data_IF_865148477906
#
_entry.id   IF_865148477906
#
_cell.length_a   1.000
_cell.length_b   1.000
_cell.length_c   1.000
_cell.angle_alpha   90.00
_cell.angle_beta   90.00
_cell.angle_gamma   90.00
#
_symmetry.space_group_name_H-M   'P 1'
#
loop_
_entity.id
_entity.type
_entity.pdbx_description
1 polymer ?
#
# COMPACT_ATOMS: atom_id res chain seq x y z
N UNK A 1 -3.27 56.63 -5.56
CA UNK A 1 -4.32 57.48 -5.40
C UNK A 1 -5.28 57.22 -6.57
N UNK A 2 -6.08 56.57 -6.15
CA UNK A 2 -7.21 56.22 -7.08
C UNK A 2 -8.08 55.05 -6.52
N UNK A 3 -9.28 56.49 -6.58
CA UNK A 3 -10.55 55.63 -5.24
C UNK A 3 -11.24 54.81 -6.36
N UNK A 4 -11.81 54.00 -6.25
CA UNK A 4 -12.71 53.17 -6.15
C UNK A 4 -13.41 52.33 -5.42
N UNK A 5 -14.52 53.15 -5.04
CA UNK A 5 -15.69 52.76 -4.15
C UNK A 5 -16.77 52.82 -4.98
N UNK A 6 -17.50 51.61 -5.38
CA UNK A 6 -19.28 51.30 -5.46
C UNK A 6 -19.41 50.09 -5.44
N UNK A 7 -20.40 49.77 -4.41
CA UNK A 7 -21.24 48.63 -3.77
C UNK A 7 -22.65 48.99 -4.17
N UNK A 8 -23.18 48.82 -4.81
CA UNK A 8 -24.64 48.61 -4.78
C UNK A 8 -25.63 47.78 -4.04
N UNK A 9 -26.79 48.47 -3.16
CA UNK A 9 -27.34 47.80 -2.25
C UNK A 9 -28.53 46.90 -2.90
N UNK A 10 -28.79 46.49 -1.87
CA UNK A 10 -30.04 45.47 -1.95
C UNK A 10 -31.05 46.21 -1.67
N UNK A 11 -32.32 45.87 -2.63
CA UNK A 11 -33.52 46.11 -1.67
C UNK A 11 -34.54 45.26 -1.01
N UNK A 12 -34.84 45.57 -0.08
CA UNK A 12 -35.95 45.16 1.16
C UNK A 12 -37.41 45.54 0.58
N UNK A 13 -38.14 44.65 0.94
CA UNK A 13 -39.55 44.34 0.40
C UNK A 13 -40.47 44.56 2.09
N UNK A 14 -41.45 45.32 2.39
CA UNK A 14 -41.53 45.59 3.10
C UNK A 14 -42.80 44.85 4.43
N UNK A 15 -42.46 45.35 5.47
CA UNK A 15 -43.12 44.34 6.59
C UNK A 15 -44.86 45.02 6.36
N UNK A 16 -45.61 44.00 6.42
CA UNK A 16 -47.39 44.04 6.63
C UNK A 16 -47.73 42.91 7.94
N UNK A 17 -47.54 43.72 9.26
CA UNK A 17 -48.36 42.82 10.50
C UNK A 17 -50.16 42.98 9.98
N UNK A 18 -50.45 41.08 10.51
CA UNK A 18 -51.84 41.45 11.10
C UNK A 18 -51.92 40.62 12.16
N UNK A 19 -52.19 40.97 13.38
CA UNK A 19 -52.37 39.45 14.28
C UNK A 19 -54.02 38.95 13.79
N UNK A 20 -54.02 37.86 13.53
CA UNK A 20 -55.34 36.93 14.26
C UNK A 20 -55.36 35.73 14.35
N UNK A 21 -55.97 35.45 15.75
CA UNK A 21 -56.42 34.20 16.27
C UNK A 21 -55.54 32.74 16.01
N UNK A 22 -55.31 32.94 17.41
CA UNK A 22 -54.67 31.49 18.04
C UNK A 22 -56.18 30.06 17.57
N UNK A 23 -56.50 29.55 17.09
CA UNK A 23 -57.21 28.36 16.73
C UNK A 23 -56.12 26.95 16.78
N UNK A 24 -56.26 26.48 17.94
CA UNK A 24 -56.02 25.05 18.56
C UNK A 24 -56.36 24.05 17.48
N UNK A 25 -55.17 23.47 16.31
CA UNK A 25 -55.85 22.27 15.62
C UNK A 25 -54.79 21.11 16.21
N UNK A 26 -55.20 20.00 17.56
CA UNK A 26 -54.61 18.67 17.47
C UNK A 26 -54.52 17.38 16.38
N UNK A 27 -53.56 17.93 15.45
CA UNK A 27 -53.05 17.40 14.19
C UNK A 27 -52.34 15.73 14.60
N UNK A 28 -53.40 14.93 14.17
CA UNK A 28 -53.03 13.28 14.55
C UNK A 28 -51.58 12.67 14.64
N UNK A 29 -51.10 12.20 15.44
CA UNK A 29 -49.56 11.36 14.97
C UNK A 29 -49.90 10.49 13.73
N UNK A 30 -49.21 10.80 12.47
CA UNK A 30 -48.91 10.03 11.70
C UNK A 30 -48.35 8.69 12.45
N UNK A 31 -49.16 7.62 11.83
CA UNK A 31 -48.57 6.29 12.47
C UNK A 31 -47.57 5.81 10.82
N UNK A 32 -46.26 5.68 11.59
CA UNK A 32 -45.17 5.54 10.27
C UNK A 32 -45.80 4.20 9.93
N UNK A 33 -45.99 3.85 8.97
CA UNK A 33 -46.24 2.56 8.58
C UNK A 33 -44.33 2.09 7.93
N UNK A 34 -43.73 1.57 8.09
CA UNK A 34 -42.45 0.89 7.61
C UNK A 34 -43.07 0.43 6.48
N UNK A 35 -42.24 0.33 5.45
CA UNK A 35 -42.82 -0.32 4.47
C UNK A 35 -42.22 -1.69 4.35
N UNK A 36 -42.55 -2.97 3.18
CA UNK A 36 -42.32 -4.21 3.71
C UNK A 36 -40.97 -4.05 3.98
N UNK A 37 -39.96 -3.97 2.79
CA UNK A 37 -38.82 -3.70 2.52
C UNK A 37 -38.04 -3.37 4.26
N UNK A 38 -38.53 -2.03 4.13
CA UNK A 38 -37.91 -1.70 5.96
C UNK A 38 -38.30 -2.48 7.40
N UNK A 39 -39.33 -3.08 7.19
CA UNK A 39 -39.92 -4.10 8.20
C UNK A 39 -38.89 -5.43 8.06
N UNK A 40 -38.22 -5.66 7.04
CA UNK A 40 -37.28 -7.14 6.58
C UNK A 40 -36.05 -6.72 6.58
N UNK A 41 -35.59 -5.33 6.46
CA UNK A 41 -34.08 -4.70 6.40
C UNK A 41 -34.30 -4.94 8.16
N UNK A 42 -34.78 -4.34 9.64
CA UNK A 42 -35.21 -4.67 10.64
C UNK A 42 -34.92 -5.78 10.94
N UNK A 43 -35.79 -6.88 10.93
CA UNK A 43 -35.85 -8.00 11.15
C UNK A 43 -34.48 -8.61 11.16
N UNK A 44 -33.68 -8.19 9.50
CA UNK A 44 -32.51 -8.71 9.48
C UNK A 44 -31.58 -8.42 10.76
N UNK A 45 -31.39 -7.10 10.40
CA UNK A 45 -30.25 -6.43 11.70
C UNK A 45 -30.11 -7.06 12.89
N UNK A 46 -31.98 -7.01 13.32
CA UNK A 46 -32.11 -7.92 14.64
C UNK A 46 -31.75 -9.26 15.13
N UNK A 47 -31.60 -10.21 13.64
CA UNK A 47 -31.05 -11.12 13.67
C UNK A 47 -29.70 -11.12 13.52
N UNK A 48 -28.70 -10.51 12.86
CA UNK A 48 -27.67 -10.21 12.67
C UNK A 48 -26.83 -9.95 14.48
N UNK A 49 -27.36 -8.48 14.73
CA UNK A 49 -26.97 -8.30 16.33
C UNK A 49 -27.46 -9.87 17.45
N UNK A 50 -28.47 -10.28 17.24
CA UNK A 50 -28.71 -11.33 18.05
C UNK A 50 -27.67 -12.59 17.92
N UNK A 51 -26.99 -12.81 16.13
CA UNK A 51 -25.91 -13.90 15.87
C UNK A 51 -25.16 -13.82 16.61
N UNK A 52 -24.57 -12.38 16.51
CA UNK A 52 -23.23 -11.85 16.86
C UNK A 52 -22.93 -11.59 18.41
N UNK A 53 -24.12 -11.62 19.34
CA UNK A 53 -24.15 -11.34 20.56
C UNK A 53 -23.99 -12.91 20.84
N UNK A 54 -24.63 -13.81 20.57
CA UNK A 54 -24.31 -15.20 20.79
C UNK A 54 -23.00 -15.72 20.44
N UNK A 55 -22.46 -15.58 19.22
CA UNK A 55 -20.98 -16.02 18.68
C UNK A 55 -20.30 -14.96 20.12
N UNK A 56 -20.17 -13.87 20.39
CA UNK A 56 -19.21 -13.31 21.26
C UNK A 56 -19.64 -13.88 22.57
N UNK A 57 -21.00 -13.92 23.11
CA UNK A 57 -20.92 -15.20 24.80
C UNK A 57 -20.23 -16.56 24.59
N UNK A 58 -20.53 -16.92 23.81
CA UNK A 58 -19.73 -18.14 23.17
C UNK A 58 -18.58 -18.88 23.17
N UNK A 59 -18.00 -17.61 22.65
CA UNK A 59 -16.37 -16.98 22.45
C UNK A 59 -15.67 -16.86 24.03
N UNK A 60 -16.26 -16.31 25.03
CA UNK A 60 -15.79 -15.80 26.30
C UNK A 60 -16.49 -17.11 27.09
N UNK A 61 -17.46 -17.42 26.83
CA UNK A 61 -18.06 -18.98 27.59
C UNK A 61 -16.84 -20.28 27.44
N UNK A 62 -16.23 -20.27 26.19
CA UNK A 62 -15.68 -21.37 26.22
C UNK A 62 -13.93 -20.88 26.07
N UNK A 63 -13.78 -19.42 26.46
CA UNK A 63 -12.46 -19.15 27.02
C UNK A 63 -12.02 -19.67 28.18
N UNK A 64 -12.97 -19.98 29.29
CA UNK A 64 -13.10 -20.06 30.63
C UNK A 64 -12.06 -21.69 31.08
N UNK A 65 -11.84 -22.35 29.83
CA UNK A 65 -11.32 -23.50 30.51
C UNK A 65 -9.69 -23.84 30.18
N UNK A 66 -9.07 -22.54 29.91
CA UNK A 66 -7.68 -23.16 30.34
C UNK A 66 -6.55 -22.11 30.81
N UNK A 67 -7.24 -21.52 31.37
CA UNK A 67 -6.35 -20.17 32.59
C UNK A 67 -4.96 -20.71 32.88
N UNK A 68 -4.33 -20.12 31.88
CA UNK A 68 -2.87 -19.91 31.71
C UNK A 68 -2.28 -19.01 31.07
N UNK A 69 -2.07 -17.71 32.10
CA UNK A 69 -1.23 -16.42 31.02
C UNK A 69 -0.24 -16.84 31.05
N UNK A 70 0.59 -17.44 29.77
CA UNK A 70 1.96 -17.48 29.84
C UNK A 70 2.19 -15.70 29.49
N UNK A 71 2.48 -15.14 30.25
CA UNK A 71 4.01 -13.88 30.21
C UNK A 71 4.81 -14.73 29.92
N UNK A 72 5.11 -14.63 28.19
CA UNK A 72 6.31 -15.03 27.62
C UNK A 72 7.27 -13.83 27.93
N UNK A 73 7.75 -13.33 29.17
CA UNK A 73 9.00 -12.90 29.31
C UNK A 73 9.99 -13.32 28.90
N UNK A 74 10.21 -12.90 27.44
CA UNK A 74 11.25 -13.18 25.89
C UNK A 74 12.65 -12.41 27.13
N UNK A 75 13.19 -13.12 27.96
CA UNK A 75 14.66 -13.25 28.56
C UNK A 75 15.71 -13.10 27.06
N UNK A 76 15.23 -12.00 26.63
CA UNK A 76 16.30 -11.66 25.42
C UNK A 76 17.89 -12.16 26.30
N UNK A 77 18.44 -13.49 26.10
CA UNK A 77 19.61 -13.87 26.38
C UNK A 77 20.62 -13.15 24.78
N UNK A 78 21.36 -12.43 24.88
CA UNK A 78 22.59 -12.10 24.63
C UNK A 78 23.12 -13.13 24.27
N UNK A 79 22.69 -13.65 23.01
CA UNK A 79 24.23 -14.44 22.41
C UNK A 79 24.81 -13.44 21.53
N UNK A 80 26.09 -13.15 22.80
CA UNK A 80 27.50 -12.90 22.21
C UNK A 80 27.90 -14.07 21.83
N UNK A 81 28.00 -14.84 21.05
CA UNK A 81 28.49 -15.90 20.30
C UNK A 81 28.97 -14.64 18.80
N UNK A 82 30.23 -13.60 18.93
CA UNK A 82 30.51 -12.77 18.37
C UNK A 82 31.47 -13.76 17.05
N UNK A 83 31.18 -14.60 16.33
CA UNK A 83 31.71 -14.93 15.50
C UNK A 83 32.00 -13.35 14.64
N UNK A 84 33.37 -13.28 13.95
CA UNK A 84 33.29 -12.46 13.00
C UNK A 84 32.77 -12.66 12.36
N UNK A 85 31.35 -12.21 11.98
CA UNK A 85 30.76 -11.71 10.66
C UNK A 85 31.50 -11.40 9.94
N UNK A 86 32.43 -12.01 8.67
CA UNK A 86 32.14 -11.93 7.49
C UNK A 86 31.59 -11.47 7.10
N UNK A 87 31.31 -10.03 6.75
CA UNK A 87 29.97 -9.46 5.68
C UNK A 87 29.26 -9.57 4.93
N UNK A 88 29.34 -11.01 4.88
CA UNK A 88 28.82 -11.59 3.39
C UNK A 88 27.93 -12.56 3.36
N UNK A 89 26.88 -12.01 2.66
CA UNK A 89 25.48 -12.97 2.70
C UNK A 89 25.46 -13.47 1.72
N UNK A 90 24.51 -14.37 1.22
CA UNK A 90 24.23 -14.66 -0.04
C UNK A 90 22.51 -13.85 -0.79
N UNK A 91 22.73 -12.84 -1.40
CA UNK A 91 22.18 -12.42 -1.95
C UNK A 91 21.39 -12.97 -3.59
N UNK A 92 20.06 -12.53 -3.44
CA UNK A 92 19.41 -13.04 -4.86
C UNK A 92 18.33 -11.50 -5.07
N UNK A 93 18.86 -11.05 -6.45
CA UNK A 93 17.82 -9.89 -7.04
C UNK A 93 16.96 -10.76 -8.13
N UNK A 94 15.74 -10.20 -8.29
CA UNK A 94 14.95 -10.64 -9.69
C UNK A 94 13.51 -9.51 -9.43
N UNK A 95 13.70 -9.63 -11.08
CA UNK A 95 12.78 -8.55 -11.47
C UNK A 95 11.86 -9.19 -12.15
N UNK A 96 10.35 -9.14 -12.35
CA UNK A 96 9.14 -9.90 -13.06
C UNK A 96 8.07 -8.94 -13.78
N UNK A 97 7.85 -8.72 -14.95
CA UNK A 97 6.22 -8.55 -15.32
C UNK A 97 5.47 -8.82 -14.17
N UNK A 98 4.94 -7.62 -13.82
CA UNK A 98 3.16 -7.48 -13.17
C UNK A 98 2.37 -7.38 -13.57
N UNK A 99 2.53 -6.40 -14.28
CA UNK A 99 1.36 -5.85 -15.69
C UNK A 99 0.03 -6.45 -15.71
N UNK A 100 -0.75 -6.37 -15.17
CA UNK A 100 -2.34 -6.53 -15.52
C UNK A 100 -2.65 -5.94 -16.67
N UNK A 101 -4.28 -6.55 -17.26
CA UNK A 101 -4.93 -5.72 -18.05
C UNK A 101 -4.97 -4.45 -18.39
N UNK A 102 -4.23 -4.07 -19.22
CA UNK A 102 -4.48 -1.78 -20.14
C UNK A 102 -5.30 -1.44 -20.68
N UNK A 103 -6.63 -2.04 -20.89
CA UNK A 103 -7.78 -1.36 -21.33
C UNK A 103 -8.92 -1.83 -20.84
N UNK A 104 -9.96 -0.89 -20.88
CA UNK A 104 -10.85 -0.98 -20.30
C UNK A 104 -11.42 -1.67 -18.41
N UNK A 105 -10.32 -1.15 -18.01
CA UNK A 105 -9.53 -1.56 -16.68
C UNK A 105 -10.00 -0.27 -15.30
N UNK A 106 -10.66 -0.40 -14.31
CA UNK A 106 -10.53 0.88 -13.52
C UNK A 106 -8.89 0.40 -12.75
N UNK A 107 -8.60 2.43 -13.02
CA UNK A 107 -7.22 2.37 -12.11
C UNK A 107 -7.21 2.00 -10.53
N UNK A 108 -6.25 1.87 -9.91
CA UNK A 108 -6.16 1.55 -8.27
C UNK A 108 -5.38 3.11 -7.72
N UNK A 109 -6.43 3.76 -7.15
CA UNK A 109 -5.26 5.00 -6.30
C UNK A 109 -6.65 5.89 -5.82
N UNK A 110 -6.93 6.85 -6.76
CA UNK A 110 -7.39 7.99 -7.24
C UNK A 110 -9.28 7.89 -6.62
N UNK A 111 -9.42 6.03 -6.16
CA UNK A 111 -10.98 5.91 -6.12
C UNK A 111 -12.28 7.01 -7.08
N UNK A 112 -11.94 7.02 -8.36
CA UNK A 112 -12.43 7.54 -9.25
C UNK A 112 -13.27 6.56 -10.40
N UNK A 113 -14.29 6.03 -10.12
CA UNK A 113 -14.71 5.75 -10.80
C UNK A 113 -14.83 5.50 -12.42
N UNK A 114 -14.15 6.35 -13.11
CA UNK A 114 -14.33 6.99 -14.52
C UNK A 114 -13.15 6.86 -14.84
N UNK A 115 -12.06 6.76 -14.08
CA UNK A 115 -10.94 6.37 -14.08
C UNK A 115 -10.26 5.22 -14.50
N UNK A 116 -10.17 5.16 -16.19
CA UNK A 116 -10.60 3.43 -16.64
C UNK A 116 -8.95 3.31 -17.40
N UNK A 117 -8.01 2.74 -17.01
CA UNK A 117 -7.22 2.76 -18.10
C UNK A 117 -7.30 2.43 -19.94
N UNK A 118 -7.11 2.54 -20.68
CA UNK A 118 -6.96 3.00 -22.35
C UNK A 118 -5.90 2.48 -22.57
N UNK A 119 -4.86 2.17 -22.00
CA UNK A 119 -2.80 2.15 -22.51
C UNK A 119 -2.01 1.74 -21.95
N UNK A 120 -0.92 1.85 -21.61
CA UNK A 120 0.03 1.43 -21.28
C UNK A 120 1.63 2.96 -21.63
N UNK A 121 1.97 3.41 -20.69
CA UNK A 121 3.23 3.78 -20.38
C UNK A 121 4.44 3.59 -20.60
N UNK A 122 4.40 2.60 -19.07
CA UNK A 122 5.38 2.18 -18.63
C UNK A 122 4.92 0.88 -18.02
N UNK A 123 5.53 -0.52 -18.56
CA UNK A 123 5.22 -1.83 -17.42
C UNK A 123 5.05 -1.17 -16.13
N UNK A 124 4.68 -2.39 -15.27
CA UNK A 124 4.90 -2.72 -13.84
C UNK A 124 5.66 -3.78 -13.46
N UNK A 125 6.43 -3.53 -12.67
CA UNK A 125 7.43 -4.73 -12.14
C UNK A 125 7.26 -5.07 -10.79
N UNK A 126 7.47 -6.40 -10.59
CA UNK A 126 7.59 -7.00 -9.16
C UNK A 126 9.74 -7.72 -9.15
N UNK A 127 10.21 -6.49 -7.99
CA UNK A 127 11.18 -6.50 -7.87
C UNK A 127 11.91 -6.92 -6.44
N UNK A 128 12.84 -8.57 -6.05
CA UNK A 128 12.76 -9.38 -5.15
C UNK A 128 13.98 -9.15 -5.26
N UNK A 129 14.11 -9.25 -3.94
CA UNK A 129 15.67 -8.97 -2.85
C UNK A 129 15.74 -9.84 -2.16
N UNK A 130 16.08 -11.31 -2.30
CA UNK A 130 16.45 -12.03 -1.59
C UNK A 130 17.99 -11.70 -0.18
N UNK A 131 18.21 -11.99 0.99
CA UNK A 131 19.43 -11.92 1.68
C UNK A 131 19.01 -12.90 2.46
N UNK A 132 20.39 -13.97 2.72
CA UNK A 132 20.32 -14.85 3.52
C UNK A 132 21.72 -15.20 3.85
N UNK A 133 21.60 -15.98 5.19
CA UNK A 133 23.19 -16.60 5.77
C UNK A 133 23.88 -16.80 4.77
N UNK A 134 25.22 -17.54 5.15
CA UNK A 134 26.18 -17.67 3.88
C UNK A 134 26.13 -19.27 4.04
N UNK A 135 25.38 -20.04 5.07
CA UNK A 135 25.11 -21.34 5.33
C UNK A 135 23.93 -21.48 4.62
N UNK A 136 22.94 -20.75 4.81
CA UNK A 136 21.54 -21.13 4.10
C UNK A 136 20.63 -21.21 4.99
N UNK A 137 21.14 -21.15 6.51
CA UNK A 137 20.40 -21.86 7.54
C UNK A 137 18.65 -20.32 7.70
N UNK A 138 18.83 -18.94 7.82
CA UNK A 138 17.83 -18.24 7.32
C UNK A 138 17.89 -17.20 5.98
N UNK A 139 17.02 -17.25 5.42
CA UNK A 139 16.50 -16.18 4.48
C UNK A 139 15.46 -15.27 4.95
N UNK A 140 15.80 -13.94 4.09
CA UNK A 140 14.01 -12.66 4.16
C UNK A 140 14.56 -12.30 2.83
N UNK A 141 12.79 -12.34 2.30
CA UNK A 141 12.94 -12.02 1.48
C UNK A 141 12.11 -10.73 1.44
N UNK A 142 12.87 -9.80 0.67
CA UNK A 142 11.86 -7.90 0.11
C UNK A 142 11.32 -8.26 -0.73
N UNK A 143 10.07 -7.60 -1.48
CA UNK A 143 9.97 -7.20 -2.71
C UNK A 143 9.01 -5.75 -2.81
N UNK A 144 9.14 -5.10 -3.49
CA UNK A 144 8.67 -4.14 -3.85
C UNK A 144 8.03 -4.37 -5.50
N UNK A 145 6.35 -3.85 -5.10
CA UNK A 145 5.62 -3.95 -6.62
C UNK A 145 5.39 -2.51 -7.01
N UNK A 146 5.87 -2.28 -8.39
CA UNK A 146 5.09 -1.00 -9.20
C UNK A 146 3.80 -1.21 -9.06
N UNK A 147 2.49 -1.99 -8.02
CA UNK A 147 1.14 -1.73 -7.53
C UNK A 147 0.58 -0.36 -6.55
N UNK A 148 -0.82 -0.16 -6.74
CA UNK A 148 -1.21 1.05 -5.36
C UNK A 148 -0.76 0.60 -4.06
N UNK A 149 -1.02 -1.07 -3.45
CA UNK A 149 -1.04 -1.54 -2.65
C UNK A 149 -1.31 -2.76 -2.85
N UNK A 150 -0.38 -3.83 -1.64
CA UNK A 150 -0.27 -4.90 -1.42
C UNK A 150 -1.78 -5.10 -0.35
N UNK A 151 -2.85 -5.97 -1.14
CA UNK A 151 -3.69 -6.45 -0.76
C UNK A 151 -3.44 -7.58 0.10
N UNK A 152 -4.22 -8.28 0.84
CA UNK A 152 -4.43 -9.05 2.24
C UNK A 152 -4.50 -10.26 0.86
N UNK A 153 -5.64 -9.98 -0.01
CA UNK A 153 -5.83 -11.69 -1.18
C UNK A 153 -4.43 -11.61 -1.64
N UNK A 154 -3.80 -10.66 -2.68
CA UNK A 154 -2.08 -10.76 -2.84
C UNK A 154 -1.57 -11.40 -2.02
N UNK A 155 -1.19 -10.87 -0.93
CA UNK A 155 -0.16 -11.88 -0.04
C UNK A 155 -0.01 -13.28 0.49
N UNK A 156 -1.78 -13.54 0.59
CA UNK A 156 -2.03 -14.89 0.76
C UNK A 156 -2.04 -15.98 -0.23
N UNK A 157 -2.19 -15.35 -2.10
CA UNK A 157 -2.36 -16.14 -2.68
C UNK A 157 -0.41 -16.51 -3.40
N UNK A 158 0.02 -15.53 -2.80
CA UNK A 158 1.79 -15.36 -3.21
C UNK A 158 1.89 -16.27 -2.03
N UNK A 159 1.99 -16.51 -0.99
CA UNK A 159 2.62 -17.23 0.31
C UNK A 159 2.32 -18.52 0.03
N UNK A 160 0.90 -19.19 -0.42
CA UNK A 160 0.60 -19.94 -1.04
C UNK A 160 1.18 -20.73 -2.32
N UNK A 161 1.27 -20.00 -2.92
CA UNK A 161 2.55 -20.55 -4.40
C UNK A 161 3.79 -20.78 -4.08
N UNK A 162 4.26 -19.96 -3.40
CA UNK A 162 6.05 -19.90 -2.60
C UNK A 162 5.85 -21.54 -1.80
N UNK A 163 4.93 -21.59 -0.77
CA UNK A 163 4.71 -22.38 -0.22
C UNK A 163 4.59 -23.88 -1.29
N UNK A 164 3.66 -23.65 -2.12
CA UNK A 164 3.62 -25.16 -3.09
C UNK A 164 4.83 -25.07 -3.42
N UNK A 165 5.84 -24.52 -3.68
CA UNK A 165 6.97 -24.65 -4.90
C UNK A 165 8.31 -24.73 -3.71
N UNK A 166 8.12 -24.49 -2.98
CA UNK A 166 9.85 -24.12 -2.12
C UNK A 166 9.50 -24.34 -0.61
N UNK A 167 8.29 -25.21 -0.13
CA UNK A 167 7.91 -25.56 0.98
C UNK A 167 7.86 -24.94 1.87
N UNK A 168 8.45 -24.83 2.96
CA UNK A 168 8.87 -23.81 4.67
C UNK A 168 9.99 -22.70 4.11
N UNK A 169 10.27 -23.05 3.19
CA UNK A 169 11.91 -22.25 3.12
C UNK A 169 11.28 -20.23 3.02
N UNK A 170 10.09 -20.39 2.59
CA UNK A 170 9.63 -18.61 1.94
C UNK A 170 7.98 -18.41 3.28
N UNK A 171 8.50 -17.95 4.11
CA UNK A 171 7.06 -17.81 5.11
C UNK A 171 6.67 -16.12 5.46
N UNK A 172 5.29 -16.51 6.04
CA UNK A 172 4.82 -15.42 6.72
C UNK A 172 6.38 -14.64 7.11
N UNK A 173 6.84 -14.92 8.35
CA UNK A 173 7.86 -14.63 8.73
C UNK A 173 8.48 -13.90 8.19
N UNK A 174 9.17 -14.16 6.87
CA UNK A 174 10.17 -14.05 6.13
C UNK A 174 9.88 -13.35 4.76
N UNK A 175 9.07 -13.08 4.29
CA UNK A 175 8.62 -12.29 3.19
C UNK A 175 7.99 -11.34 3.32
N UNK A 176 8.24 -10.35 2.96
CA UNK A 176 7.79 -8.70 2.87
C UNK A 176 7.24 -8.58 1.93
N UNK A 177 6.18 -8.21 1.73
CA UNK A 177 5.73 -7.39 0.04
C UNK A 177 5.26 -6.25 0.29
N UNK A 178 5.48 -5.26 -0.29
CA UNK A 178 5.33 -3.71 -0.52
C UNK A 178 4.48 -3.40 -1.71
N UNK A 179 4.10 -2.70 -1.97
CA UNK A 179 4.39 -1.57 -3.18
C UNK A 179 4.23 -0.82 -2.91
N UNK A 180 4.76 0.08 -4.29
CA UNK A 180 5.16 1.26 -4.48
C UNK A 180 4.74 2.36 -4.11
N UNK A 181 3.16 2.20 -4.27
CA UNK A 181 1.29 3.52 -4.26
C UNK A 181 1.26 4.07 -5.58
N UNK A 182 1.91 3.37 -6.50
CA UNK A 182 1.14 4.26 -8.11
C UNK A 182 -0.07 3.92 -7.93
N UNK A 183 -0.49 5.14 -8.25
CA UNK A 183 -1.85 5.49 -8.46
C UNK A 183 -2.69 5.04 -10.21
N UNK A 184 -1.17 4.62 -10.57
CA UNK A 184 -1.52 4.22 -12.51
C UNK A 184 -1.65 2.82 -12.79
N UNK A 185 -1.84 2.36 -11.85
CA UNK A 185 -1.70 0.14 -11.91
C UNK A 185 -2.96 0.21 -12.01
N UNK A 186 -3.35 -1.17 -12.82
CA UNK A 186 -4.63 -1.80 -12.75
C UNK A 186 -5.58 -1.78 -11.10
N UNK A 187 -6.73 -1.77 -10.82
CA UNK A 187 -7.54 -2.82 -9.85
C UNK A 187 -7.75 -3.63 -9.76
N UNK A 188 -9.04 -3.79 -9.15
CA UNK A 188 -9.33 -5.12 -8.97
C UNK A 188 -8.87 -6.56 -8.34
N UNK A 189 -7.85 -6.45 -7.61
CA UNK A 189 -6.96 -7.05 -7.01
C UNK A 189 -7.22 -7.56 -4.92
N UNK A 190 -8.05 -6.69 -4.66
CA UNK A 190 -8.58 -6.41 -3.45
C UNK A 190 -9.61 -8.32 -2.99
N UNK A 191 -10.12 -8.12 -1.76
CA UNK A 191 -10.95 -9.14 -1.21
C UNK A 191 -12.26 -8.19 -0.47
N UNK A 192 -11.70 -7.03 -0.15
CA UNK A 192 -12.39 -6.45 0.45
C UNK A 192 -13.78 -5.68 -0.18
N UNK A 193 -14.49 -5.53 0.48
CA UNK A 193 -16.10 -4.65 -0.76
C UNK A 193 -15.19 -3.08 -0.68
N UNK A 194 -14.95 -2.64 0.43
CA UNK A 194 -14.46 -0.66 0.37
C UNK A 194 -13.81 -0.76 -1.54
N UNK A 195 -12.61 -1.67 -1.28
CA UNK A 195 -11.70 -1.23 -2.40
C UNK A 195 -12.53 -2.23 -3.62
N UNK A 196 -13.86 -2.66 -3.72
CA UNK A 196 -14.12 -3.29 -4.81
C UNK A 196 -15.10 -2.11 -5.70
N UNK A 197 -15.61 -1.48 -4.99
CA UNK A 197 -16.61 -0.18 -5.05
C UNK A 197 -15.67 0.29 -6.72
N UNK A 198 -14.39 1.11 -6.43
CA UNK A 198 -14.24 2.07 -7.63
C UNK A 198 -13.30 0.69 -8.53
N UNK A 199 -13.08 -0.56 -8.45
CA UNK A 199 -12.35 -1.47 -9.00
C UNK A 199 -13.48 -2.17 -9.44
N UNK A 200 -15.38 -1.88 -9.35
CA UNK A 200 -15.86 -2.68 -9.83
C UNK A 200 -15.86 -4.21 -9.59
N UNK A 201 -15.54 -4.39 -8.36
CA UNK A 201 -15.43 -6.05 -8.40
C UNK A 201 -13.71 -6.73 -8.01
N UNK A 202 -14.16 -7.75 -8.46
CA UNK A 202 -12.28 -8.73 -8.80
C UNK A 202 -12.49 -8.64 -10.06
N UNK A 203 -11.23 -8.62 -10.29
CA UNK A 203 -10.54 -8.65 -11.68
C UNK A 203 -8.98 -9.92 -11.87
N UNK A 204 -9.59 -11.04 -11.71
CA UNK A 204 -8.92 -11.97 -11.70
C UNK A 204 -7.58 -11.71 -12.99
N UNK A 205 -7.59 -11.59 -13.82
CA UNK A 205 -6.66 -11.26 -14.79
C UNK A 205 -5.71 -10.23 -14.18
N UNK A 206 -6.11 -8.89 -13.32
CA UNK A 206 -5.28 -8.31 -12.89
C UNK A 206 -4.61 -8.78 -11.66
N UNK A 207 -5.08 -9.57 -10.39
CA UNK A 207 -4.63 -10.43 -9.75
C UNK A 207 -3.41 -11.34 -9.65
N UNK A 208 -3.98 -12.08 -11.10
CA UNK A 208 -3.22 -13.18 -11.48
C UNK A 208 -1.68 -12.64 -12.21
N UNK A 209 -1.66 -11.38 -12.75
CA UNK A 209 -1.08 -10.80 -13.29
C UNK A 209 0.03 -10.43 -11.87
N UNK A 210 -0.29 -9.77 -11.14
CA UNK A 210 0.36 -9.61 -9.70
C UNK A 210 0.87 -10.75 -9.12
N UNK A 211 0.31 -11.73 -8.56
CA UNK A 211 0.86 -12.86 -8.10
C UNK A 211 1.58 -13.28 -8.55
N UNK A 212 1.78 -13.74 -10.70
CA UNK A 212 2.85 -14.24 -10.94
C UNK A 212 3.91 -13.99 -10.23
N UNK A 213 4.08 -12.70 -11.18
CA UNK A 213 4.97 -11.18 -11.16
C UNK A 213 5.58 -11.67 -9.91
N UNK A 214 5.14 -11.56 -8.66
CA UNK A 214 5.78 -11.67 -7.29
C UNK A 214 6.53 -12.78 -7.52
N UNK A 215 5.62 -13.87 -7.95
CA UNK A 215 6.44 -15.36 -7.61
C UNK A 215 7.29 -15.46 -8.33
N UNK A 216 7.49 -14.50 -9.47
CA UNK A 216 8.69 -15.34 -10.71
C UNK A 216 9.62 -14.24 -10.14
N UNK A 217 9.73 -13.03 -9.33
CA UNK A 217 10.60 -12.17 -9.39
C UNK A 217 11.46 -12.99 -8.11
N UNK A 218 10.92 -13.23 -6.99
CA UNK A 218 11.40 -14.33 -5.91
C UNK A 218 12.06 -15.30 -6.78
N UNK A 219 11.46 -16.32 -7.52
CA UNK A 219 12.04 -17.10 -8.60
C UNK A 219 13.38 -16.62 -9.21
N UNK A 220 13.57 -15.72 -9.79
CA UNK A 220 14.64 -15.23 -10.66
C UNK A 220 15.24 -14.90 -9.34
N UNK A 221 15.17 -14.19 -8.34
CA UNK A 221 15.97 -14.12 -7.36
C UNK A 221 16.56 -15.12 -6.49
N UNK A 222 15.81 -16.02 -6.43
CA UNK A 222 16.32 -17.36 -5.58
C UNK A 222 17.08 -18.36 -7.01
N UNK A 223 17.62 -18.77 -7.57
CA UNK A 223 18.19 -19.34 -9.04
C UNK A 223 19.35 -18.32 -9.16
N UNK A 224 19.58 -16.73 -8.57
CA UNK A 224 20.54 -16.14 -9.32
C UNK A 224 21.44 -15.58 -7.66
N UNK A 225 20.85 -16.65 -6.53
CA UNK A 225 22.06 -16.18 -5.52
C UNK A 225 23.48 -16.06 -5.37
N UNK A 226 23.99 -15.20 -5.34
CA UNK A 226 25.60 -14.97 -5.06
C UNK A 226 25.46 -14.22 -3.99
N UNK A 227 27.31 -15.02 -3.41
CA UNK A 227 27.80 -14.65 -2.62
C UNK A 227 27.90 -12.95 -2.63
N UNK A 228 27.64 -11.79 -1.64
CA UNK A 228 28.39 -10.79 -1.47
C UNK A 228 27.77 -10.15 -0.21
N UNK A 229 27.94 -8.35 -0.35
CA UNK A 229 27.86 -7.45 1.32
C UNK A 229 26.66 -6.72 0.62
N UNK A 230 26.36 -6.56 2.08
CA UNK A 230 25.31 -5.48 2.08
C UNK A 230 26.08 -3.89 2.47
N UNK A 231 25.48 -2.90 1.60
CA UNK A 231 25.98 -1.20 2.13
C UNK A 231 24.96 -0.85 2.18
N UNK A 232 24.80 -0.05 3.77
CA UNK A 232 23.78 1.48 3.99
C UNK A 232 24.11 2.47 3.74
N UNK A 233 23.31 3.21 3.15
CA UNK A 233 23.78 4.78 3.16
C UNK A 233 22.48 5.72 3.33
N UNK A 234 22.61 6.58 3.65
CA UNK A 234 21.34 7.71 4.42
C UNK A 234 21.97 8.83 3.01
N UNK A 235 20.80 9.47 2.75
CA UNK A 235 21.18 10.99 2.19
C UNK A 235 19.96 11.93 2.34
N UNK A 236 20.02 13.31 1.95
CA UNK A 236 19.14 14.11 2.24
C UNK A 236 18.31 14.57 0.12
N UNK A 237 17.00 14.24 0.37
CA UNK A 237 16.35 14.39 -0.94
C UNK A 237 15.78 16.11 -0.86
N UNK A 238 16.34 16.99 -1.59
CA UNK A 238 15.77 18.63 -1.20
C UNK A 238 14.34 18.67 -2.79
N UNK A 239 13.65 19.12 -2.71
CA UNK A 239 12.45 19.85 -3.34
C UNK A 239 11.97 18.81 -3.98
N UNK A 240 11.49 17.97 -3.25
CA UNK A 240 10.99 16.80 -4.16
C UNK A 240 9.20 16.69 -3.74
N UNK A 241 8.70 16.68 -2.27
CA UNK A 241 8.28 16.51 -1.51
C UNK A 241 7.29 17.87 -0.67
N UNK A 242 6.27 18.00 -0.53
CA UNK A 242 5.28 18.75 0.29
C UNK A 242 4.37 17.94 0.85
N UNK A 243 3.96 18.27 2.23
CA UNK A 243 3.43 17.68 3.39
C UNK A 243 1.84 18.17 2.59
N UNK A 244 1.00 17.36 2.44
CA UNK A 244 -0.56 17.42 1.68
C UNK A 244 -1.42 17.78 3.12
N UNK A 245 -1.02 17.70 4.12
CA UNK A 245 -1.85 18.02 5.49
C UNK A 245 -1.15 18.97 6.32
N UNK A 246 -0.49 20.16 6.48
CA UNK A 246 0.21 20.74 7.06
C UNK A 246 -0.63 20.94 8.00
N UNK A 247 -1.50 21.43 8.67
CA UNK A 247 -2.57 21.50 9.46
C UNK A 247 -2.61 20.39 10.83
N UNK A 248 -2.49 19.14 10.44
CA UNK A 248 -2.74 18.41 11.08
C UNK A 248 -1.15 17.46 11.26
N UNK A 249 0.13 18.03 10.57
CA UNK A 249 1.31 18.12 11.50
C UNK A 249 0.87 19.02 12.59
N UNK A 250 0.74 20.01 12.45
CA UNK A 250 0.48 21.03 13.62
C UNK A 250 0.16 20.83 14.74
N UNK A 251 -0.77 19.45 14.45
CA UNK A 251 -1.18 19.21 16.23
C UNK A 251 -0.59 17.95 16.69
N UNK A 252 0.81 17.51 16.36
CA UNK A 252 1.84 16.89 16.73
C UNK A 252 2.20 17.63 17.90
N UNK A 253 2.51 17.14 19.32
CA UNK A 253 3.36 17.93 20.37
C UNK A 253 4.36 19.17 20.02
N UNK A 254 4.63 19.97 20.18
CA UNK A 254 5.48 21.31 19.72
C UNK A 254 7.16 20.71 20.11
N UNK A 255 6.98 20.05 21.62
CA UNK A 255 8.20 19.31 21.88
C UNK A 255 8.54 18.23 20.76
N UNK A 256 7.84 17.36 20.20
CA UNK A 256 8.57 16.55 19.15
C UNK A 256 8.79 16.85 18.04
N UNK A 257 7.78 18.04 17.64
CA UNK A 257 8.17 18.78 16.10
C UNK A 257 9.48 19.23 16.49
N UNK A 258 9.76 20.11 17.05
CA UNK A 258 11.17 20.44 17.45
C UNK A 258 12.15 19.92 17.13
N UNK A 259 11.82 18.44 17.23
CA UNK A 259 12.81 17.15 17.09
C UNK A 259 13.47 17.46 15.61
N UNK A 260 12.52 17.63 14.36
CA UNK A 260 12.66 17.58 13.46
C UNK A 260 12.71 18.93 12.11
N UNK A 261 13.68 18.90 11.65
CA UNK A 261 13.64 19.74 10.56
C UNK A 261 12.58 20.17 9.46
N UNK A 262 11.89 19.57 9.36
CA UNK A 262 11.02 19.86 8.12
C UNK A 262 9.57 18.82 8.89
N UNK A 263 8.72 18.96 8.05
CA UNK A 263 7.25 18.66 8.39
C UNK A 263 7.27 17.54 7.11
N UNK A 264 8.38 16.69 6.32
CA UNK A 264 8.45 16.03 5.35
C UNK A 264 9.67 15.48 5.59
N UNK A 265 9.65 13.92 5.86
CA UNK A 265 10.74 13.16 5.86
C UNK A 265 11.70 12.99 4.25
N UNK A 266 12.90 14.07 4.62
CA UNK A 266 13.52 14.17 3.43
C UNK A 266 15.03 13.33 3.38
N UNK A 267 14.57 12.49 4.49
CA UNK A 267 16.14 11.09 4.31
C UNK A 267 16.01 9.87 3.42
N UNK A 268 16.66 9.49 2.33
CA UNK A 268 16.37 8.56 1.99
C UNK A 268 17.61 7.53 2.40
N UNK A 269 16.98 6.15 2.60
CA UNK A 269 17.57 5.72 2.95
C UNK A 269 17.92 4.35 1.74
N UNK A 270 19.27 3.91 1.53
CA UNK A 270 19.24 3.38 0.20
C UNK A 270 20.35 1.72 0.68
N UNK A 271 20.16 0.56 0.44
CA UNK A 271 20.68 -0.42 0.73
C UNK A 271 21.39 -1.02 -0.60
N UNK A 272 22.35 -1.17 -0.68
CA UNK A 272 23.18 -1.58 -1.68
C UNK A 272 23.97 -3.46 -1.30
N UNK A 273 23.35 -3.83 -2.54
CA UNK A 273 23.86 -5.46 -2.89
C UNK A 273 25.36 -5.23 -3.81
N UNK A 274 26.01 -5.71 -3.28
CA UNK A 274 27.10 -5.80 -4.36
C UNK A 274 27.49 -7.46 -4.14
N UNK A 275 28.16 -8.54 -5.05
CA UNK A 275 29.21 -9.32 -4.91
C UNK A 275 30.26 -9.55 -4.19
N UNK A 276 30.87 -10.54 -5.04
CA UNK A 276 32.90 -10.73 -3.91
C UNK A 276 33.06 -10.26 -5.15
N UNK A 277 33.17 -9.76 -6.37
CA UNK A 277 34.05 -9.57 -7.65
C UNK A 277 33.86 -7.23 -7.36
N UNK A 278 32.47 -7.26 -6.55
CA UNK A 278 32.45 -5.91 -6.14
C UNK A 278 31.25 -5.32 -7.44
N UNK A 279 30.59 -6.28 -8.18
CA UNK A 279 29.96 -6.09 -9.30
C UNK A 279 28.53 -5.57 -8.40
N UNK A 280 27.92 -4.59 -9.19
CA UNK A 280 26.93 -4.06 -8.36
C UNK A 280 25.50 -4.77 -8.81
N UNK A 281 24.74 -5.44 -7.45
CA UNK A 281 23.48 -6.89 -7.88
C UNK A 281 22.47 -6.12 -7.90
N UNK A 282 22.05 -4.96 -6.60
CA UNK A 282 20.52 -4.14 -6.55
C UNK A 282 20.46 -3.33 -5.89
N UNK A 283 20.01 -2.71 -5.45
CA UNK A 283 19.50 -1.57 -4.89
C UNK A 283 18.11 -1.85 -4.23
N UNK A 284 18.02 -0.88 -2.79
CA UNK A 284 16.61 -0.94 -2.60
C UNK A 284 16.74 0.53 -1.91
N UNK A 285 15.78 1.81 -2.00
CA UNK A 285 15.93 3.03 -1.70
C UNK A 285 14.28 2.94 -0.88
N UNK A 286 14.74 3.48 0.62
CA UNK A 286 13.06 3.77 0.88
C UNK A 286 13.45 5.65 1.09
N UNK A 287 12.36 6.29 0.67
CA UNK A 287 12.03 7.47 0.59
C UNK A 287 10.59 8.24 0.27
N UNK A 288 10.04 8.95 1.18
CA UNK A 288 8.52 9.14 1.71
C UNK A 288 8.05 10.15 0.54
N UNK A 289 8.01 9.53 -0.45
CA UNK A 289 6.71 10.67 -1.67
C UNK A 289 5.30 9.88 -2.30
N UNK A 290 4.63 10.17 -2.24
CA UNK A 290 3.21 9.53 -3.11
C UNK A 290 3.93 9.45 -4.24
N UNK A 291 3.36 8.40 -5.32
CA UNK A 291 3.51 8.33 -6.95
C UNK A 291 2.12 8.78 -7.18
N UNK A 292 2.08 9.92 -7.32
CA UNK A 292 0.69 10.71 -7.73
C UNK A 292 1.05 12.05 -8.85
N UNK A 293 2.50 11.23 -9.38
CA UNK A 293 2.37 12.29 -10.36
C UNK A 293 1.44 12.82 -11.48
N UNK A 294 1.20 11.29 -11.93
CA UNK A 294 0.07 11.45 -12.78
C UNK A 294 -1.06 11.60 -11.87
N UNK A 295 -1.94 12.09 -12.09
CA UNK A 295 -3.03 12.81 -11.56
C UNK A 295 -4.19 11.64 -12.11
N UNK A 296 -5.54 11.82 -11.56
CA UNK A 296 -6.69 11.13 -12.04
C UNK A 296 -7.30 11.39 -13.34
N UNK A 297 -6.38 12.09 -13.97
CA UNK A 297 -6.91 12.34 -15.55
C UNK A 297 -6.31 11.41 -16.73
N UNK A 298 -5.19 10.94 -15.79
CA UNK A 298 -4.54 9.65 -16.75
C UNK A 298 -5.45 8.26 -17.11
N UNK A 299 -5.07 8.12 -18.02
CA UNK A 299 -5.26 6.78 -18.56
C UNK A 299 -4.52 5.40 -18.77
N UNK A 300 -3.52 6.01 -18.89
CA UNK A 300 -2.44 4.96 -19.38
C UNK A 300 -1.37 3.91 -18.15
N UNK A 301 -1.29 3.22 -18.13
CA UNK A 301 -0.85 1.99 -16.73
C UNK A 301 0.75 3.03 -16.64
N UNK A 302 0.97 2.92 -15.72
CA UNK A 302 2.69 3.41 -15.50
C UNK A 302 2.63 3.15 -13.87
N UNK A 303 3.84 3.48 -14.06
CA UNK A 303 4.49 3.14 -12.71
C UNK A 303 4.80 4.62 -11.56
N UNK A 304 4.57 5.36 -12.47
CA UNK A 304 4.95 7.29 -11.74
C UNK A 304 6.25 7.44 -11.88
N UNK A 305 6.48 8.48 -10.55
CA UNK A 305 7.95 9.13 -9.96
C UNK A 305 9.06 8.09 -10.07
N UNK A 306 8.17 7.08 -8.80
CA UNK A 306 9.44 5.84 -8.29
C UNK A 306 9.96 5.12 -9.17
N UNK A 307 8.94 4.84 -10.27
CA UNK A 307 8.68 3.76 -11.00
C UNK A 307 9.75 4.54 -11.91
N UNK A 308 9.60 5.71 -12.42
CA UNK A 308 10.83 6.36 -13.32
C UNK A 308 11.70 6.70 -12.74
N UNK A 309 11.92 6.49 -11.43
CA UNK A 309 13.43 6.58 -10.81
C UNK A 309 13.81 5.57 -10.71
N UNK A 310 13.40 4.31 -10.85
CA UNK A 310 13.53 2.81 -10.99
C UNK A 310 14.03 2.39 -12.22
N UNK A 311 13.33 3.07 -13.58
CA UNK A 311 13.86 3.08 -14.64
C UNK A 311 15.04 3.59 -14.96
N UNK A 312 15.09 4.68 -14.71
CA UNK A 312 16.71 5.84 -14.90
C UNK A 312 17.72 5.35 -14.26
N UNK A 313 18.06 4.43 -12.97
CA UNK A 313 18.87 3.59 -12.87
C UNK A 313 19.15 2.25 -13.42
N UNK A 314 17.91 1.55 -13.59
CA UNK A 314 17.96 0.78 -14.23
C UNK A 314 18.71 0.56 -15.95
N UNK A 315 18.27 1.76 -16.70
CA UNK A 315 18.74 1.95 -17.86
C UNK A 315 20.19 2.31 -17.39
N UNK A 316 20.36 3.20 -16.93
CA UNK A 316 22.11 3.51 -16.36
C UNK A 316 22.93 2.38 -16.17
N UNK A 317 22.48 1.55 -15.38
CA UNK A 317 23.66 0.33 -14.87
C UNK A 317 23.49 -0.86 -16.30
N UNK A 318 22.17 -0.78 -16.62
CA UNK A 318 22.28 -1.69 -17.65
C UNK A 318 22.30 -1.32 -19.30
N UNK A 319 23.82 -1.16 -19.24
CA UNK A 319 23.80 -0.18 -20.74
C UNK A 319 24.01 -1.45 -21.94
N UNK A 320 23.43 -1.25 -22.96
CA UNK A 320 22.66 -1.82 -24.14
C UNK A 320 21.42 -2.79 -23.58
N UNK A 321 20.89 -2.52 -22.69
CA UNK A 321 19.72 -3.65 -22.67
C UNK A 321 18.42 -2.50 -22.57
N UNK A 322 17.30 -3.01 -23.39
CA UNK A 322 16.19 -2.78 -23.58
C UNK A 322 14.93 -2.90 -22.15
N UNK A 323 14.77 -1.42 -22.18
CA UNK A 323 13.51 -1.12 -20.48
C UNK A 323 12.92 -2.98 -20.22
N UNK A 324 13.46 -3.01 -18.96
CA UNK A 324 13.03 -4.22 -18.29
C UNK A 324 13.64 -5.55 -18.28
N UNK A 325 14.38 -5.81 -19.59
CA UNK A 325 15.85 -6.81 -19.40
C UNK A 325 16.35 -6.91 -18.69
N UNK A 326 16.90 -8.20 -18.42
CA UNK A 326 17.37 -8.80 -16.79
C UNK A 326 18.66 -8.19 -16.84
N UNK A 327 19.41 -7.15 -15.75
CA UNK A 327 20.51 -7.03 -15.65
C UNK A 327 20.07 -6.28 -14.04
N UNK A 328 21.01 -5.11 -13.53
CA UNK A 328 20.85 -5.02 -12.48
C UNK A 328 19.74 -4.40 -11.74
N UNK A 329 19.25 -4.44 -10.49
CA UNK A 329 17.64 -4.26 -10.09
C UNK A 329 17.60 -3.49 -9.04
N UNK A 330 17.33 -1.97 -9.29
CA UNK A 330 17.09 -0.86 -8.30
C UNK A 330 15.91 -1.24 -7.61
N UNK A 331 14.93 -0.95 -6.92
CA UNK A 331 14.13 -0.49 -6.16
C UNK A 331 14.03 0.75 -5.14
N UNK A 332 12.54 1.47 -5.32
CA UNK A 332 12.75 2.71 -5.43
C UNK A 332 11.50 3.07 -4.62
#
# INVERSE_FOLDING_TARGET
MRDLSWAPAVPTPPLLGAMSSATTMCGKRSKCSFSRLEVILIICLVLMIAVTAVLLILHFLTKDSNGKLRYFSSAITPCLNSRKATGNYLLGVGRADCTGPVAEIPLMGYANPDQVGGGLLTRLYSRAFIVAEVDDSRRVVFVSADIGMVSQRVRLEVLKKLKSKYGELYRQDNVILSGTHTHSGPGGYFQYTLFWITSKGLIRPSLNAIVNGIVKSIDIAHQNMKRGRLFINRGTVENSQINRSPFSYLENPASERSRYSSNTDKEMVMLKMVDMNGEDLGLISWFAVHPVSMNNTNHLVNSDNVGYASYLFEQEKNKGMLPGEVGLIPDY
#
